data_IF_833423821414
#
_entry.id   IF_833423821414
#
_cell.length_a   1.000
_cell.length_b   1.000
_cell.length_c   1.000
_cell.angle_alpha   90.00
_cell.angle_beta   90.00
_cell.angle_gamma   90.00
#
_symmetry.space_group_name_H-M   'P 1'
#
loop_
_entity.id
_entity.type
_entity.pdbx_description
1 polymer ?
#
# COMPACT_ATOMS: atom_id res chain seq x y z
N UNK A 1 -17.46 3.11 -26.94
CA UNK A 1 -16.77 1.24 -26.80
C UNK A 1 -17.17 0.82 -27.94
N UNK A 2 -16.23 -0.10 -27.81
CA UNK A 2 -16.20 -1.34 -28.87
C UNK A 2 -16.67 -2.60 -27.76
N UNK A 3 -17.49 -3.01 -28.78
CA UNK A 3 -18.47 -4.66 -28.27
C UNK A 3 -17.03 -5.24 -27.27
N UNK A 4 -16.03 -5.56 -27.42
CA UNK A 4 -14.57 -6.31 -26.92
C UNK A 4 -13.86 -5.42 -26.00
N UNK A 5 -14.07 -4.05 -25.98
CA UNK A 5 -13.20 -3.21 -25.21
C UNK A 5 -14.15 -3.35 -23.46
N UNK A 6 -12.87 -3.79 -23.05
CA UNK A 6 -13.31 -3.41 -21.39
C UNK A 6 -12.45 -2.34 -20.71
N UNK A 7 -13.40 -0.93 -20.35
CA UNK A 7 -12.48 0.29 -19.19
C UNK A 7 -11.86 -0.21 -17.67
N UNK A 8 -11.04 -0.19 -17.83
CA UNK A 8 -10.42 -0.36 -16.17
C UNK A 8 -10.17 0.95 -15.49
N UNK A 9 -10.86 1.46 -14.74
CA UNK A 9 -11.07 2.47 -13.46
C UNK A 9 -10.45 1.99 -11.88
N UNK A 10 -9.35 2.79 -11.84
CA UNK A 10 -8.91 2.61 -10.39
C UNK A 10 -8.61 3.71 -9.78
N UNK A 11 -9.13 3.93 -8.25
CA UNK A 11 -9.01 4.54 -7.82
C UNK A 11 -9.80 4.74 -5.92
N UNK A 12 -9.41 5.26 -5.03
CA UNK A 12 -9.93 5.49 -3.89
C UNK A 12 -11.72 4.87 -3.63
N UNK A 13 -11.92 5.45 -4.40
CA UNK A 13 -13.42 5.82 -5.02
C UNK A 13 -14.55 5.02 -6.04
N UNK A 14 -13.33 3.57 -6.30
CA UNK A 14 -13.63 2.67 -7.31
C UNK A 14 -14.85 1.86 -7.26
N UNK A 15 -15.13 1.83 -5.71
CA UNK A 15 -16.17 0.49 -5.22
C UNK A 15 -17.17 1.68 -4.46
N UNK A 16 -17.26 2.69 -4.60
CA UNK A 16 -18.34 3.75 -4.50
C UNK A 16 -19.44 3.35 -5.64
N UNK A 17 -20.93 3.02 -5.08
CA UNK A 17 -22.17 2.54 -6.12
C UNK A 17 -22.22 4.22 -6.84
N UNK A 18 -21.89 5.08 -5.99
CA UNK A 18 -22.35 6.34 -6.18
C UNK A 18 -21.61 7.22 -7.57
N UNK A 19 -20.38 6.41 -7.54
CA UNK A 19 -19.94 7.00 -8.85
C UNK A 19 -20.35 6.57 -10.50
N UNK A 20 -20.84 5.43 -10.44
CA UNK A 20 -21.39 5.20 -11.73
C UNK A 20 -22.51 4.61 -11.45
N UNK A 21 -24.01 5.72 -10.87
CA UNK A 21 -25.38 5.10 -10.46
C UNK A 21 -25.84 3.85 -11.51
N UNK A 22 -25.36 4.64 -12.65
CA UNK A 22 -26.67 3.93 -13.79
C UNK A 22 -25.80 2.40 -14.45
N UNK A 23 -24.51 2.43 -13.86
CA UNK A 23 -24.09 1.36 -15.06
C UNK A 23 -24.96 -0.03 -13.77
N UNK A 24 -25.42 -1.02 -15.25
CA UNK A 24 -25.90 -1.72 -15.02
C UNK A 24 -25.05 -2.87 -13.74
N UNK A 25 -25.34 -4.10 -13.22
CA UNK A 25 -24.21 -5.06 -12.55
C UNK A 25 -23.77 -5.61 -13.09
N UNK A 26 -24.28 -6.18 -14.22
CA UNK A 26 -23.65 -7.40 -14.77
C UNK A 26 -22.82 -7.13 -15.99
N UNK A 27 -22.17 -5.55 -15.84
CA UNK A 27 -21.27 -5.31 -17.18
C UNK A 27 -20.17 -4.66 -16.40
N UNK A 28 -20.24 -4.64 -15.03
CA UNK A 28 -19.14 -4.31 -14.02
C UNK A 28 -18.70 -5.35 -13.25
N UNK A 29 -17.51 -5.61 -12.82
CA UNK A 29 -16.42 -6.66 -12.19
C UNK A 29 -15.40 -5.78 -11.39
N UNK A 30 -16.01 -5.82 -9.90
CA UNK A 30 -15.12 -4.91 -8.80
C UNK A 30 -14.73 -5.54 -8.08
N UNK A 31 -13.40 -5.39 -7.88
CA UNK A 31 -11.83 -6.15 -7.32
C UNK A 31 -11.42 -4.65 -6.02
N UNK A 32 -11.34 -5.32 -4.80
CA UNK A 32 -10.74 -4.52 -3.75
C UNK A 32 -9.80 -5.40 -3.71
N UNK A 33 -8.35 -4.07 -3.25
CA UNK A 33 -7.23 -4.43 -3.84
C UNK A 33 -6.91 -3.63 -2.27
N UNK A 34 -5.94 -4.88 -1.06
CA UNK A 34 -5.66 -4.37 -0.13
C UNK A 34 -4.25 -5.25 0.32
N UNK A 35 -3.63 -4.32 1.31
CA UNK A 35 -2.61 -5.23 1.85
C UNK A 35 -2.67 -5.99 3.30
N UNK A 36 -3.60 -7.22 2.96
CA UNK A 36 -4.44 -7.88 3.94
C UNK A 36 -3.05 -8.62 5.02
N UNK A 37 -2.72 -8.40 6.22
CA UNK A 37 -1.54 -8.94 6.63
C UNK A 37 -2.37 -10.31 7.32
N UNK A 38 -2.01 -11.67 7.10
CA UNK A 38 -2.74 -12.52 8.22
C UNK A 38 -1.54 -13.11 8.82
N UNK A 39 -0.54 -12.74 8.82
CA UNK A 39 0.85 -13.30 9.85
C UNK A 39 0.93 -12.91 11.15
N UNK A 40 0.87 -13.75 11.46
CA UNK A 40 1.45 -13.30 13.06
C UNK A 40 3.46 -13.28 13.55
N UNK A 41 3.72 -12.49 13.89
CA UNK A 41 5.12 -12.55 14.26
C UNK A 41 5.39 -13.22 15.56
N UNK A 42 4.36 -13.69 16.57
CA UNK A 42 4.66 -14.39 17.40
C UNK A 42 3.38 -15.14 17.29
N UNK A 43 3.17 -15.77 18.40
CA UNK A 43 2.00 -16.58 19.48
C UNK A 43 0.53 -15.71 19.55
N UNK A 44 0.97 -14.71 19.63
CA UNK A 44 -0.18 -13.43 20.35
C UNK A 44 -0.10 -11.81 19.47
N UNK A 45 1.30 -11.88 18.70
CA UNK A 45 1.05 -10.52 18.23
C UNK A 45 0.98 -10.71 16.24
N UNK A 46 -0.03 -10.24 15.44
CA UNK A 46 -0.51 -10.71 14.44
C UNK A 46 0.63 -9.14 13.83
N UNK A 47 0.86 -8.74 12.45
CA UNK A 47 1.23 -7.79 11.51
C UNK A 47 0.33 -6.86 11.72
N UNK A 48 0.57 -5.72 12.15
CA UNK A 48 -0.86 -4.93 11.85
C UNK A 48 -0.66 -4.19 10.11
N UNK A 49 -1.43 -4.25 9.85
CA UNK A 49 -2.07 -4.21 8.48
C UNK A 49 -1.74 -2.28 8.03
N UNK A 50 -2.08 -2.13 9.29
CA UNK A 50 -1.93 -0.44 9.11
C UNK A 50 -0.52 -0.29 9.11
N UNK A 51 0.60 -0.48 9.66
CA UNK A 51 1.71 -0.44 10.05
C UNK A 51 2.80 -0.68 8.45
N UNK A 52 1.98 -2.13 7.91
CA UNK A 52 2.66 -2.53 7.00
C UNK A 52 2.42 -1.35 5.48
N UNK A 53 1.08 -0.49 5.57
CA UNK A 53 0.62 0.19 4.44
C UNK A 53 1.22 1.66 5.06
N UNK A 54 1.76 2.24 6.19
CA UNK A 54 2.44 2.98 6.49
C UNK A 54 3.60 2.87 5.88
N UNK A 55 4.44 1.93 6.52
CA UNK A 55 5.70 1.52 5.51
C UNK A 55 5.85 1.70 4.21
N UNK A 56 4.94 1.16 3.34
CA UNK A 56 4.84 1.04 2.08
C UNK A 56 4.58 2.36 1.45
N UNK A 57 3.55 3.13 2.23
CA UNK A 57 3.35 4.51 2.12
C UNK A 57 4.44 5.54 2.13
N UNK A 58 5.60 5.32 3.23
CA UNK A 58 6.83 6.13 3.34
C UNK A 58 7.77 6.20 2.18
N UNK A 59 8.04 4.63 2.26
CA UNK A 59 9.11 4.41 0.99
C UNK A 59 8.74 5.10 -0.47
N UNK A 60 7.62 4.48 -0.72
CA UNK A 60 6.55 5.20 -2.10
C UNK A 60 6.68 6.94 -2.16
N UNK A 61 6.41 7.59 -0.93
CA UNK A 61 6.30 8.70 -0.96
C UNK A 61 7.38 9.48 -0.91
N UNK A 62 8.90 9.18 -0.09
CA UNK A 62 9.84 9.37 -0.39
C UNK A 62 10.48 9.24 -2.09
N UNK A 63 10.52 8.08 -2.53
CA UNK A 63 10.64 8.01 -3.75
C UNK A 63 10.30 8.36 -4.89
N UNK A 64 9.00 8.75 -4.83
CA UNK A 64 8.02 9.58 -6.13
C UNK A 64 7.32 10.34 -5.95
N UNK A 65 7.66 10.88 -4.72
CA UNK A 65 6.50 12.13 -3.95
C UNK A 65 7.42 13.27 -3.57
N UNK A 66 8.51 13.05 -3.12
CA UNK A 66 9.28 14.28 -2.05
C UNK A 66 8.89 14.27 -1.25
N UNK A 67 8.25 13.29 -0.63
CA UNK A 67 7.58 13.59 0.98
C UNK A 67 8.75 12.85 1.78
N UNK A 68 9.00 13.48 2.88
CA UNK A 68 9.56 12.76 3.86
C UNK A 68 8.78 12.08 5.08
N UNK A 69 9.34 11.33 5.40
CA UNK A 69 8.50 10.29 6.28
C UNK A 69 7.98 10.64 7.26
N UNK A 70 8.25 12.42 8.12
CA UNK A 70 7.36 12.64 8.58
C UNK A 70 6.54 13.56 8.20
N UNK A 71 6.32 13.78 7.04
CA UNK A 71 5.10 14.59 6.01
C UNK A 71 4.16 13.59 6.19
N UNK A 72 4.57 12.27 5.86
CA UNK A 72 3.55 11.07 5.35
C UNK A 72 3.07 10.63 6.55
N UNK A 73 3.95 10.78 8.07
CA UNK A 73 3.18 10.14 9.30
C UNK A 73 1.89 11.78 9.82
N UNK A 74 2.60 12.62 9.78
CA UNK A 74 1.53 13.71 10.12
C UNK A 74 0.19 13.45 9.14
N UNK A 75 0.25 13.45 7.81
CA UNK A 75 -0.35 12.88 7.02
C UNK A 75 -1.49 11.65 7.45
N UNK A 76 -0.99 10.88 7.88
CA UNK A 76 -1.93 9.40 8.14
C UNK A 76 -3.13 9.41 8.86
N UNK A 77 -2.91 10.61 9.66
CA UNK A 77 -4.29 10.27 10.24
C UNK A 77 -5.58 10.85 9.03
N UNK A 78 -5.47 11.85 8.21
CA UNK A 78 -6.00 11.98 7.40
C UNK A 78 -6.57 10.88 6.54
N UNK A 79 -5.61 10.28 6.14
CA UNK A 79 -5.34 8.75 5.31
C UNK A 79 -6.31 8.51 5.77
N UNK A 80 -5.84 7.85 7.14
CA UNK A 80 -7.22 6.99 7.64
C UNK A 80 -8.73 7.42 7.80
N UNK A 81 -9.04 8.53 8.18
CA UNK A 81 -10.55 9.13 8.02
C UNK A 81 -11.01 8.90 6.45
N UNK A 82 -10.18 9.14 5.41
CA UNK A 82 -10.88 8.82 3.90
C UNK A 82 -10.91 7.23 3.98
N UNK A 83 -9.87 6.34 4.29
CA UNK A 83 -10.63 4.93 4.11
C UNK A 83 -11.68 4.48 5.08
N UNK A 84 -12.10 5.34 6.43
CA UNK A 84 -12.79 4.59 6.79
C UNK A 84 -14.40 5.37 6.07
N UNK A 85 -14.08 6.34 5.40
CA UNK A 85 -15.28 7.23 5.16
C UNK A 85 -15.71 6.55 3.57
N UNK A 86 -14.53 6.48 2.68
CA UNK A 86 -14.95 6.16 1.05
C UNK A 86 -14.40 4.87 0.88
N UNK A 87 -13.42 3.94 1.63
CA UNK A 87 -13.61 2.75 1.12
C UNK A 87 -13.90 2.02 1.93
N UNK A 88 -13.71 1.65 3.34
CA UNK A 88 -14.54 0.20 4.18
C UNK A 88 -15.83 0.24 4.02
N UNK A 89 -16.72 1.27 3.84
CA UNK A 89 -17.89 0.94 3.40
C UNK A 89 -18.44 0.26 2.41
N UNK A 90 -18.04 -0.01 1.35
CA UNK A 90 -17.59 -0.74 0.40
C UNK A 90 -17.31 -1.46 -0.28
N UNK A 91 -16.05 -1.97 0.67
CA UNK A 91 -15.56 -3.19 0.14
C UNK A 91 -16.38 -4.41 0.47
N UNK A 92 -17.68 -4.60 0.96
CA UNK A 92 -18.16 -5.62 0.41
C UNK A 92 -19.34 -5.74 -0.70
N UNK A 93 -19.26 -4.54 -1.54
CA UNK A 93 -19.64 -4.62 -2.89
C UNK A 93 -18.56 -5.00 -3.96
N UNK A 94 -17.22 -5.95 -3.46
CA UNK A 94 -16.39 -6.48 -4.34
C UNK A 94 -17.18 -7.41 -4.83
N UNK A 95 -16.83 -8.13 -6.02
CA UNK A 95 -16.89 -9.36 -6.35
C UNK A 95 -16.09 -10.17 -6.08
N UNK A 96 -14.72 -9.93 -5.99
CA UNK A 96 -13.21 -10.07 -5.39
C UNK A 96 -12.46 -9.36 -4.52
N UNK A 97 -11.74 -9.85 -3.80
CA UNK A 97 -10.73 -9.68 -2.79
C UNK A 97 -9.34 -9.79 -2.97
N UNK A 98 -8.41 -8.73 -3.34
CA UNK A 98 -7.13 -9.21 -3.96
C UNK A 98 -6.36 -8.96 -2.74
N UNK A 99 -5.50 -9.98 -2.34
CA UNK A 99 -4.94 -9.58 -1.11
C UNK A 99 -3.05 -9.34 -1.77
N UNK A 100 -3.12 -8.17 -1.63
CA UNK A 100 -1.63 -7.54 -2.18
C UNK A 100 -0.18 -7.48 -1.25
N UNK A 101 -0.82 -8.28 0.37
CA UNK A 101 0.38 -8.65 1.46
C UNK A 101 1.50 -9.46 0.87
N UNK A 102 2.49 -9.29 0.76
CA UNK A 102 3.89 -10.18 0.15
C UNK A 102 4.14 -11.08 1.97
N UNK A 103 4.71 -12.16 2.20
CA UNK A 103 5.07 -12.71 3.19
C UNK A 103 6.68 -11.97 3.92
N UNK A 104 7.30 -11.00 2.57
CA UNK A 104 8.52 -10.71 2.83
C UNK A 104 9.07 -9.45 2.56
N UNK A 105 7.50 -9.00 2.54
CA UNK A 105 7.94 -7.58 1.93
C UNK A 105 8.35 -6.57 3.05
N UNK A 106 8.15 -6.69 4.34
CA UNK A 106 8.84 -5.62 5.13
C UNK A 106 10.00 -5.99 5.40
N UNK A 107 10.79 -7.30 5.51
CA UNK A 107 12.09 -7.60 5.04
C UNK A 107 12.94 -6.65 4.35
N UNK A 108 12.18 -6.66 2.66
CA UNK A 108 12.62 -5.89 1.66
C UNK A 108 12.39 -4.54 1.74
N UNK A 109 11.65 -3.96 2.53
CA UNK A 109 10.95 -2.83 2.79
C UNK A 109 11.96 -2.03 3.57
N UNK A 110 12.45 -2.71 4.84
CA UNK A 110 13.34 -2.28 5.55
C UNK A 110 14.81 -1.46 5.76
N UNK A 111 15.32 -1.77 4.43
CA UNK A 111 16.66 -1.21 4.30
C UNK A 111 15.93 0.35 3.77
N UNK A 112 14.92 0.27 2.93
CA UNK A 112 14.73 1.68 2.46
C UNK A 112 13.92 2.66 3.50
N UNK A 113 12.92 1.98 4.41
CA UNK A 113 12.18 2.56 5.24
C UNK A 113 12.75 3.20 7.03
N UNK A 114 14.15 2.12 7.26
CA UNK A 114 14.80 2.38 8.51
C UNK A 114 15.12 3.92 8.30
N UNK A 115 16.26 4.02 7.11
CA UNK A 115 16.84 5.78 7.24
C UNK A 115 15.86 6.81 7.12
N UNK A 116 14.96 6.41 6.32
CA UNK A 116 14.09 7.65 6.43
C UNK A 116 13.21 7.71 7.65
N UNK A 117 12.66 7.06 8.28
CA UNK A 117 12.16 6.98 10.02
C UNK A 117 13.57 8.14 11.24
N UNK A 118 14.55 7.34 10.52
CA UNK A 118 15.92 8.06 11.32
C UNK A 118 15.83 9.51 11.15
N UNK A 119 15.23 10.09 9.50
CA UNK A 119 15.56 11.37 9.79
C UNK A 119 14.38 11.98 10.54
N UNK A 120 13.52 11.36 10.83
CA UNK A 120 12.03 12.60 11.76
C UNK A 120 12.70 13.28 12.98
N UNK A 121 12.31 14.49 13.32
CA UNK A 121 12.40 15.54 13.96
C UNK A 121 12.33 14.90 15.37
N UNK A 122 13.22 15.06 16.23
CA UNK A 122 13.12 14.85 17.37
C UNK A 122 12.11 15.84 18.31
N UNK A 123 11.54 14.88 19.18
CA UNK A 123 10.61 15.73 20.16
C UNK A 123 9.20 15.49 19.43
N UNK A 124 8.74 15.81 18.07
CA UNK A 124 7.52 15.99 17.46
C UNK A 124 6.84 14.73 17.54
N UNK A 125 5.61 14.66 17.53
CA UNK A 125 4.37 13.67 17.75
C UNK A 125 4.73 12.12 16.35
N UNK A 126 5.23 12.70 15.40
CA UNK A 126 5.86 11.93 14.22
C UNK A 126 7.09 11.22 14.67
N UNK A 127 8.32 11.77 15.49
CA UNK A 127 9.14 10.82 16.12
C UNK A 127 8.95 9.87 16.66
N UNK A 128 7.71 9.60 17.43
CA UNK A 128 7.10 8.64 18.33
C UNK A 128 6.60 7.58 17.88
N UNK A 129 6.19 7.73 16.86
CA UNK A 129 5.76 6.63 15.88
C UNK A 129 6.66 6.24 15.12
N UNK A 130 7.49 7.54 14.88
CA UNK A 130 9.09 6.97 13.75
C UNK A 130 9.40 5.78 14.41
N UNK A 131 10.02 6.26 15.78
CA UNK A 131 10.36 5.19 16.82
C UNK A 131 9.93 4.03 17.19
N UNK A 132 8.40 4.02 16.97
CA UNK A 132 7.61 2.33 17.10
C UNK A 132 7.84 1.81 16.20
N UNK A 133 7.04 2.21 15.12
CA UNK A 133 7.97 1.86 13.53
C UNK A 133 9.20 0.92 13.23
N UNK A 134 10.52 1.75 13.27
CA UNK A 134 11.74 0.87 13.82
C UNK A 134 11.52 0.32 14.40
N UNK A 135 11.44 -0.40 16.20
CA UNK A 135 11.26 -1.15 17.04
C UNK A 135 10.36 -1.91 15.47
N UNK A 136 9.53 -2.00 15.07
CA UNK A 136 8.72 -2.85 14.70
C UNK A 136 9.42 -3.76 13.39
N UNK A 137 9.92 -2.74 13.37
CA UNK A 137 10.88 -3.49 11.55
C UNK A 137 12.10 -3.92 12.21
N UNK A 138 12.38 -3.91 13.74
CA UNK A 138 13.50 -4.72 14.56
C UNK A 138 13.26 -6.27 14.36
N UNK A 139 11.94 -6.64 14.03
CA UNK A 139 11.70 -7.96 14.22
C UNK A 139 11.95 -8.93 12.46
N UNK A 140 12.44 -8.29 11.65
CA UNK A 140 12.62 -8.70 9.80
C UNK A 140 13.99 -8.66 10.13
N UNK A 141 14.54 -9.37 9.42
CA UNK A 141 15.87 -9.77 8.84
C UNK A 141 15.64 -9.21 7.59
N UNK A 142 16.52 -7.89 7.11
CA UNK A 142 16.68 -7.38 5.79
C UNK A 142 17.34 -8.26 4.68
N UNK A 143 16.40 -7.98 3.62
CA UNK A 143 16.13 -9.04 2.53
C UNK A 143 16.93 -8.13 1.74
N UNK A 144 17.69 -8.35 0.72
CA UNK A 144 18.27 -7.63 -0.47
C UNK A 144 16.60 -7.51 -1.59
N UNK A 145 16.84 -6.43 -2.37
CA UNK A 145 15.81 -5.94 -3.19
C UNK A 145 16.00 -6.75 -4.42
N UNK A 146 17.35 -7.15 -4.81
CA UNK A 146 17.67 -8.03 -6.49
C UNK A 146 16.75 -9.46 -6.08
N UNK A 147 16.69 -9.97 -4.89
CA UNK A 147 15.90 -11.18 -4.99
C UNK A 147 14.61 -11.27 -5.09
N UNK A 148 13.82 -9.83 -5.03
CA UNK A 148 12.45 -9.60 -5.53
C UNK A 148 12.65 -9.82 -6.64
N UNK A 149 11.57 -10.98 -7.69
CA UNK A 149 11.16 -10.93 -9.10
C UNK A 149 10.48 -9.71 -9.55
N UNK A 150 11.20 -9.62 -10.48
CA UNK A 150 10.88 -7.89 -11.68
C UNK A 150 9.53 -7.86 -11.71
N UNK A 151 8.74 -8.85 -12.02
CA UNK A 151 7.06 -8.83 -12.06
C UNK A 151 6.18 -8.60 -10.94
N UNK A 152 7.31 -8.38 -9.45
CA UNK A 152 6.25 -8.44 -8.38
C UNK A 152 6.00 -7.12 -8.28
N UNK A 153 4.41 -6.82 -7.64
CA UNK A 153 4.12 -5.62 -6.66
C UNK A 153 4.90 -4.49 -6.05
N UNK A 154 6.06 -5.48 -5.36
CA UNK A 154 6.79 -4.95 -4.03
C UNK A 154 7.75 -3.90 -5.68
N UNK A 155 8.42 -4.00 -6.71
CA UNK A 155 8.97 -3.10 -7.81
C UNK A 155 8.32 -1.87 -7.37
N UNK A 156 6.73 -1.31 -7.29
CA UNK A 156 6.29 -0.48 -6.65
C UNK A 156 7.03 0.44 -5.69
N UNK A 157 7.53 -0.29 -5.16
CA UNK A 157 8.37 0.48 -4.10
C UNK A 157 9.74 0.30 -4.02
N UNK A 158 10.74 -0.40 -4.23
CA UNK A 158 11.93 -0.77 -4.52
C UNK A 158 12.48 -0.42 -5.88
N UNK A 159 11.78 -0.27 -6.90
CA UNK A 159 12.14 -0.17 -8.35
C UNK A 159 12.66 -1.57 -9.17
N UNK A 160 12.89 -1.21 -10.54
CA UNK A 160 13.57 -2.30 -11.00
C UNK A 160 12.10 -3.33 -12.04
N UNK A 161 10.60 -2.99 -11.48
CA UNK A 161 9.57 -2.90 -12.08
C UNK A 161 9.95 -3.29 -13.55
N UNK A 162 9.41 -4.54 -14.34
CA UNK A 162 9.45 -4.77 -16.09
C UNK A 162 8.19 -4.33 -16.49
N UNK A 163 7.34 -4.00 -15.74
CA UNK A 163 5.92 -3.51 -16.08
C UNK A 163 5.55 -1.84 -16.30
N UNK A 164 7.04 -1.20 -15.69
CA UNK A 164 7.35 0.67 -15.45
C UNK A 164 7.63 0.58 -17.25
N UNK A 165 7.42 -0.09 -18.50
CA UNK A 165 7.94 0.23 -19.77
C UNK A 165 6.79 -0.47 -20.61
N UNK A 166 5.83 -0.79 -19.69
CA UNK A 166 4.58 -1.20 -20.85
C UNK A 166 3.69 -0.52 -20.98
N UNK A 167 4.11 -0.04 -22.56
CA UNK A 167 3.33 0.17 -23.46
C UNK A 167 2.68 -0.71 -24.16
N UNK A 168 1.14 -0.57 -23.59
CA UNK A 168 0.27 -1.36 -24.83
C UNK A 168 0.22 -0.21 -25.99
N UNK A 169 0.38 -1.12 -26.99
CA UNK A 169 0.05 -0.03 -28.55
C UNK A 169 -1.12 0.08 -28.59
N UNK A 170 -2.13 0.99 -28.51
CA UNK A 170 -3.51 1.06 -28.95
C UNK A 170 -3.13 1.04 -30.39
#
# INVERSE_FOLDING_TARGET
>A
LQPDHVIIVEGIHGLNPNLVPDLPPDVSYRIYVSALTQLNIDKHNRIPTTDTRMIRRIVRDAAYRGYSAQQTIDRWGSVRRGEKRWIFPFQEHADVMFNSALLYELAVLKPFAAPLLLQVKQGTRAHVEAKRLMAFLEWFEPLPPDQVPDNSILREFVGGSILRDFHVSL
#
